data_IF_131534030053
#
_entry.id   IF_131534030053
#
_cell.length_a   1.000
_cell.length_b   1.000
_cell.length_c   1.000
_cell.angle_alpha   90.00
_cell.angle_beta   90.00
_cell.angle_gamma   90.00
#
_symmetry.space_group_name_H-M   'P 1'
#
loop_
_entity.id
_entity.type
_entity.pdbx_description
1 polymer ?
#
# COMPACT_ATOMS: atom_id res chain seq x y z
N UNK A 1 4.40 -25.93 3.10
CA UNK A 1 4.63 -24.53 3.77
C UNK A 1 6.05 -24.35 4.52
N UNK A 2 6.71 -23.78 4.22
CA UNK A 2 7.91 -23.09 4.35
C UNK A 2 7.87 -22.37 6.12
N UNK A 3 8.14 -23.53 6.43
CA UNK A 3 8.11 -23.09 8.26
C UNK A 3 8.86 -21.78 9.02
N UNK A 4 10.14 -21.66 7.86
CA UNK A 4 11.36 -20.71 7.94
C UNK A 4 11.51 -18.99 7.99
N UNK A 5 10.08 -18.54 8.12
CA UNK A 5 9.57 -17.30 7.74
C UNK A 5 10.12 -16.04 8.92
N UNK A 6 10.76 -15.21 8.25
CA UNK A 6 11.49 -14.39 9.46
C UNK A 6 11.09 -13.09 8.95
N UNK A 7 10.68 -12.79 7.46
CA UNK A 7 10.57 -11.19 7.08
C UNK A 7 9.31 -11.52 6.98
N UNK A 8 8.13 -10.55 6.91
CA UNK A 8 6.98 -10.32 7.16
C UNK A 8 6.79 -8.52 6.18
N UNK A 9 6.35 -8.73 5.14
CA UNK A 9 6.49 -7.19 4.14
C UNK A 9 4.73 -7.13 3.89
N UNK A 10 4.17 -5.81 4.35
CA UNK A 10 3.08 -5.77 4.43
C UNK A 10 2.98 -4.97 2.90
N UNK A 11 1.24 -4.49 2.44
CA UNK A 11 1.15 -3.43 1.58
C UNK A 11 0.00 -2.47 2.82
N UNK A 12 0.30 -1.10 2.19
CA UNK A 12 -0.58 -0.32 3.29
C UNK A 12 -1.99 -0.45 3.10
N UNK A 13 -2.67 0.41 1.82
CA UNK A 13 -4.14 0.45 1.31
C UNK A 13 -5.08 -0.45 1.03
N UNK A 14 -6.37 -0.55 2.61
CA UNK A 14 -6.57 -1.72 2.32
C UNK A 14 -5.88 -3.15 2.87
N UNK A 15 -4.97 -3.00 3.22
CA UNK A 15 -3.96 -4.39 4.03
C UNK A 15 -3.77 -3.42 5.53
N UNK A 16 -3.18 -3.03 5.79
CA UNK A 16 -2.74 -2.21 7.46
C UNK A 16 -3.65 -1.06 7.31
N UNK A 17 -3.67 -0.29 6.22
CA UNK A 17 -4.75 1.42 6.71
C UNK A 17 -5.71 0.98 5.81
N UNK A 18 -6.97 1.67 6.38
CA UNK A 18 -7.97 1.72 5.86
C UNK A 18 -8.51 2.88 5.45
N UNK A 19 -9.60 3.30 4.82
CA UNK A 19 -10.27 4.53 4.26
C UNK A 19 -11.43 4.76 5.21
N UNK A 20 -11.27 5.90 6.12
CA UNK A 20 -12.22 6.65 7.11
C UNK A 20 -12.51 8.11 5.94
N UNK A 21 -14.43 7.81 5.40
CA UNK A 21 -14.96 8.46 4.74
C UNK A 21 -15.42 9.99 5.49
N UNK A 22 -14.82 10.42 4.86
CA UNK A 22 -15.29 12.09 5.34
C UNK A 22 -15.88 13.12 4.42
N UNK A 23 -16.68 13.31 4.02
CA UNK A 23 -17.09 13.88 2.54
C UNK A 23 -16.44 15.52 2.91
N UNK A 24 -16.49 16.45 4.20
CA UNK A 24 -15.84 17.51 4.34
C UNK A 24 -14.41 17.97 4.17
N UNK A 25 -13.72 16.74 4.58
CA UNK A 25 -12.34 16.17 4.42
C UNK A 25 -11.40 16.07 2.96
N UNK A 26 -12.53 15.76 2.00
CA UNK A 26 -12.36 15.27 0.59
C UNK A 26 -12.29 16.47 -0.23
N UNK A 27 -13.67 17.53 0.28
CA UNK A 27 -13.77 18.59 -0.40
C UNK A 27 -12.78 19.73 0.06
N UNK A 28 -12.12 20.19 1.19
CA UNK A 28 -11.39 20.94 1.94
C UNK A 28 -10.00 20.78 0.76
N UNK A 29 -9.88 19.37 0.49
CA UNK A 29 -8.39 18.86 -0.13
C UNK A 29 -8.40 19.59 -1.51
N UNK A 30 -9.52 19.05 -2.03
CA UNK A 30 -9.74 19.17 -3.39
C UNK A 30 -9.84 21.26 -3.87
N UNK A 31 -10.37 21.90 -2.96
CA UNK A 31 -10.48 23.16 -2.73
C UNK A 31 -8.72 23.54 -2.71
N UNK A 32 -8.01 22.86 -1.67
CA UNK A 32 -6.84 23.18 -1.62
C UNK A 32 -5.89 23.13 -3.24
N UNK A 33 -6.26 21.74 -3.63
CA UNK A 33 -5.72 21.75 -5.59
C UNK A 33 -5.97 22.84 -6.19
N UNK A 34 -7.25 22.95 -6.08
CA UNK A 34 -7.34 24.50 -7.14
C UNK A 34 -7.00 25.45 -6.88
N UNK A 35 -6.53 26.14 -5.60
CA UNK A 35 -6.04 27.12 -4.84
C UNK A 35 -4.49 26.96 -5.37
N UNK A 36 -4.09 25.73 -5.55
CA UNK A 36 -2.59 25.55 -5.17
C UNK A 36 -2.35 25.75 -6.62
N UNK A 37 -3.42 25.18 -7.36
CA UNK A 37 -3.02 25.12 -9.15
C UNK A 37 -3.44 26.93 -9.72
N UNK A 38 -3.75 27.83 -9.08
CA UNK A 38 -4.28 29.11 -9.04
C UNK A 38 -5.29 29.13 -10.09
N UNK A 39 -6.38 28.23 -9.78
CA UNK A 39 -7.81 28.04 -10.90
C UNK A 39 -8.65 28.57 -9.47
N UNK A 40 -9.58 29.92 -10.07
CA UNK A 40 -10.47 30.50 -9.24
C UNK A 40 -11.73 29.32 -9.83
N UNK A 41 -12.57 28.82 -9.13
CA UNK A 41 -14.11 27.99 -9.88
C UNK A 41 -15.05 28.54 -8.21
N UNK A 42 -15.93 27.87 -8.58
CA UNK A 42 -17.25 28.34 -7.63
C UNK A 42 -17.76 26.74 -7.43
N UNK A 43 -16.74 25.65 -7.78
CA UNK A 43 -17.42 24.44 -7.60
C UNK A 43 -16.65 23.47 -7.42
N UNK A 44 -15.20 23.41 -6.25
CA UNK A 44 -13.62 22.55 -6.58
C UNK A 44 -14.12 21.41 -6.65
N UNK A 45 -14.94 20.85 -6.46
CA UNK A 45 -15.17 19.49 -6.60
C UNK A 45 -15.55 18.69 -7.84
N UNK A 46 -16.21 19.45 -8.05
CA UNK A 46 -16.30 19.81 -10.03
C UNK A 46 -15.37 19.68 -10.81
N UNK A 47 -14.87 20.62 -10.33
CA UNK A 47 -13.39 20.81 -11.30
C UNK A 47 -12.74 19.98 -11.15
N UNK A 48 -12.62 19.19 -10.00
CA UNK A 48 -11.46 18.04 -9.83
C UNK A 48 -11.86 17.28 -10.34
N UNK A 49 -12.95 16.27 -10.50
CA UNK A 49 -13.53 15.75 -10.81
C UNK A 49 -13.66 15.31 -12.40
N UNK A 50 -13.65 16.86 -12.84
CA UNK A 50 -13.56 16.78 -14.53
C UNK A 50 -12.06 16.95 -14.86
N UNK A 51 -11.19 17.32 -14.21
CA UNK A 51 -9.83 17.73 -14.86
C UNK A 51 -8.63 16.77 -14.30
N UNK A 52 -8.59 16.74 -13.00
CA UNK A 52 -7.85 15.97 -12.54
C UNK A 52 -7.73 14.88 -11.78
N UNK A 53 -8.99 14.41 -11.95
CA UNK A 53 -9.23 12.90 -11.59
C UNK A 53 -9.09 12.44 -12.49
N UNK A 54 -9.87 12.93 -13.69
CA UNK A 54 -10.00 12.09 -15.34
C UNK A 54 -8.43 12.09 -15.81
N UNK A 55 -7.68 13.36 -15.25
CA UNK A 55 -6.26 13.39 -16.25
C UNK A 55 -5.45 12.10 -15.42
N UNK A 56 -5.58 12.19 -13.76
CA UNK A 56 -4.90 10.65 -13.22
C UNK A 56 -5.71 9.34 -13.40
N UNK A 57 -6.57 8.97 -13.89
CA UNK A 57 -6.41 7.85 -14.50
C UNK A 57 -5.77 7.78 -15.84
N UNK A 58 -5.61 8.39 -16.73
CA UNK A 58 -4.83 8.37 -17.64
C UNK A 58 -3.22 8.25 -16.97
N UNK A 59 -3.06 8.91 -16.66
CA UNK A 59 -1.62 8.55 -15.65
C UNK A 59 -1.61 7.17 -14.91
N UNK A 60 -2.38 6.81 -14.75
CA UNK A 60 -2.70 5.27 -13.42
C UNK A 60 -2.54 4.53 -14.87
N UNK A 61 -3.16 4.88 -16.07
CA UNK A 61 -3.07 3.47 -17.02
C UNK A 61 -1.84 3.29 -17.20
N UNK A 62 -1.10 4.41 -17.86
CA UNK A 62 0.67 4.78 -18.44
C UNK A 62 1.18 3.87 -16.74
N UNK A 63 0.81 4.32 -16.12
CA UNK A 63 1.71 3.68 -14.72
C UNK A 63 1.68 2.45 -14.21
N UNK A 64 0.57 1.83 -14.54
CA UNK A 64 0.15 0.53 -14.77
C UNK A 64 1.10 -0.72 -15.38
N UNK A 65 0.70 0.10 -17.05
CA UNK A 65 1.49 -0.57 -18.00
C UNK A 65 2.64 -0.74 -18.10
N UNK A 66 3.41 0.33 -17.44
CA UNK A 66 5.11 0.49 -17.68
C UNK A 66 5.66 -0.23 -16.17
N UNK A 67 4.79 -0.45 -14.93
CA UNK A 67 5.02 -0.88 -13.59
C UNK A 67 5.74 0.18 -13.50
N UNK A 68 5.83 1.42 -13.14
CA UNK A 68 6.54 2.79 -12.88
C UNK A 68 5.75 3.84 -12.22
N UNK A 69 6.28 4.19 -11.73
CA UNK A 69 5.51 5.57 -10.70
C UNK A 69 6.23 7.11 -11.41
N UNK A 70 5.57 8.41 -11.62
CA UNK A 70 6.47 9.36 -11.93
C UNK A 70 6.46 10.05 -10.84
N UNK A 71 8.03 10.59 -10.77
CA UNK A 71 8.16 11.89 -9.94
C UNK A 71 7.14 12.87 -9.42
N UNK A 72 7.01 13.66 -8.38
CA UNK A 72 5.88 14.31 -8.05
C UNK A 72 5.27 15.59 -8.89
N UNK A 73 6.87 15.96 -9.73
CA UNK A 73 7.03 16.73 -10.59
C UNK A 73 6.66 16.62 -11.35
N UNK A 74 6.96 15.46 -11.95
CA UNK A 74 6.74 14.67 -13.77
C UNK A 74 4.67 14.79 -13.40
N UNK A 75 4.72 14.12 -12.22
CA UNK A 75 3.12 13.90 -12.61
C UNK A 75 2.20 15.16 -12.06
N UNK A 76 2.63 16.40 -11.74
CA UNK A 76 2.33 17.43 -11.76
C UNK A 76 1.51 18.32 -13.29
N UNK A 77 3.51 18.15 -13.59
CA UNK A 77 3.37 19.50 -15.15
C UNK A 77 3.19 18.60 -15.82
N UNK A 78 3.38 17.33 -16.16
CA UNK A 78 3.07 16.46 -17.22
C UNK A 78 1.91 15.86 -17.65
N UNK A 79 0.94 15.60 -16.54
CA UNK A 79 -0.03 14.25 -16.75
C UNK A 79 -1.25 15.03 -15.78
N UNK A 80 -0.92 16.38 -14.93
CA UNK A 80 -2.90 16.51 -14.15
C UNK A 80 -2.42 18.02 -14.34
N UNK A 81 -1.76 18.79 -14.39
CA UNK A 81 -1.64 20.50 -14.51
C UNK A 81 -0.78 21.39 -15.40
N UNK A 82 -0.55 20.06 -16.56
CA UNK A 82 0.08 20.17 -17.84
C UNK A 82 -0.26 21.57 -19.07
N UNK A 83 -1.24 22.40 -18.96
CA UNK A 83 -1.58 23.28 -19.18
C UNK A 83 -1.87 24.66 -18.35
N UNK A 84 -1.96 24.64 -17.20
CA UNK A 84 -1.55 25.27 -15.71
C UNK A 84 0.01 26.37 -16.28
N UNK A 85 -0.01 27.27 -15.49
CA UNK A 85 1.19 28.00 -14.94
C UNK A 85 2.45 26.90 -13.84
N UNK A 86 3.35 26.53 -14.85
CA UNK A 86 4.31 25.63 -14.72
C UNK A 86 5.49 25.84 -13.57
N UNK A 87 5.50 26.89 -13.02
CA UNK A 87 6.33 27.50 -12.88
C UNK A 87 5.90 27.13 -11.29
N UNK A 88 4.46 27.84 -10.48
CA UNK A 88 3.33 27.44 -9.74
C UNK A 88 2.87 26.15 -9.42
N UNK A 89 2.89 25.16 -10.55
CA UNK A 89 2.88 24.48 -10.26
C UNK A 89 3.74 23.03 -10.14
N UNK A 90 4.95 23.45 -10.67
CA UNK A 90 6.45 23.03 -9.64
C UNK A 90 6.67 23.28 -8.84
N UNK A 91 6.54 24.78 -8.08
CA UNK A 91 6.78 24.84 -6.79
C UNK A 91 5.91 24.05 -5.74
N UNK A 92 4.70 24.06 -5.93
CA UNK A 92 3.26 22.95 -5.22
C UNK A 92 3.61 21.77 -5.44
N UNK A 93 4.64 20.92 -6.42
CA UNK A 93 3.88 19.40 -6.76
C UNK A 93 3.74 18.74 -5.74
N UNK A 94 5.20 18.66 -4.71
CA UNK A 94 4.81 18.03 -3.45
C UNK A 94 3.55 18.11 -2.42
N UNK A 95 3.08 19.77 -2.30
CA UNK A 95 2.13 19.81 -1.70
C UNK A 95 0.39 19.14 -2.30
N UNK A 96 0.54 19.72 -3.69
CA UNK A 96 -0.58 18.63 -4.63
C UNK A 96 -0.40 17.40 -4.88
N UNK A 97 0.70 16.39 -4.51
CA UNK A 97 0.28 15.64 -4.58
C UNK A 97 -0.07 15.02 -3.06
N UNK A 98 0.19 15.23 -1.97
CA UNK A 98 0.20 15.15 -0.67
C UNK A 98 -1.74 15.58 -0.31
N UNK A 99 -1.87 16.45 -1.25
CA UNK A 99 -3.58 17.04 -1.38
C UNK A 99 -4.16 15.85 -1.69
N UNK A 100 -3.62 15.67 -2.90
CA UNK A 100 -4.53 14.89 -3.71
C UNK A 100 -4.80 13.16 -3.24
N UNK A 101 -3.59 13.00 -2.30
CA UNK A 101 -4.28 11.95 -1.56
C UNK A 101 -5.09 11.59 -0.24
N UNK A 102 -4.79 13.34 -0.15
CA UNK A 102 -6.24 13.70 0.93
C UNK A 102 -7.58 13.20 -0.37
N UNK A 103 -7.38 13.56 -1.69
CA UNK A 103 -8.92 13.30 -1.55
C UNK A 103 -9.64 11.81 -1.89
N UNK A 104 -8.71 10.89 -1.24
CA UNK A 104 -9.02 9.29 -1.46
C UNK A 104 -9.11 9.03 0.12
N UNK A 105 -9.59 10.29 0.51
CA UNK A 105 -10.23 9.66 2.31
C UNK A 105 -8.39 9.63 3.10
N UNK A 106 -9.15 10.24 4.54
CA UNK A 106 -8.12 9.61 6.02
C UNK A 106 -8.15 8.60 5.71
N UNK A 107 -6.67 7.63 6.31
CA UNK A 107 -6.45 6.71 6.64
C UNK A 107 -5.81 6.60 7.85
N UNK A 108 -6.18 5.31 8.32
CA UNK A 108 -6.25 5.13 9.99
C UNK A 108 -5.35 3.59 9.82
N UNK A 109 -4.41 3.19 10.97
CA UNK A 109 -4.14 1.81 11.16
C UNK A 109 -5.77 1.06 11.31
N UNK A 110 -5.65 -0.31 10.76
CA UNK A 110 -6.84 -1.17 11.10
C UNK A 110 -7.19 -1.76 12.44
N UNK A 111 -8.24 -1.72 12.83
CA UNK A 111 -8.56 -2.18 14.18
C UNK A 111 -7.56 -3.44 14.65
N UNK A 112 -6.56 -2.89 15.98
CA UNK A 112 -5.65 -4.23 16.42
C UNK A 112 -4.76 -4.23 15.77
N UNK A 113 -4.22 -3.22 14.68
CA UNK A 113 -2.79 -3.49 13.49
C UNK A 113 -1.65 -2.75 14.03
N UNK A 114 -1.96 -1.88 15.23
CA UNK A 114 -0.39 -1.33 15.79
C UNK A 114 0.11 -2.19 16.59
N UNK A 115 -1.03 -2.86 17.67
CA UNK A 115 -0.94 -4.11 18.84
C UNK A 115 -0.24 -5.72 17.94
N UNK A 116 -0.54 -5.77 16.79
CA UNK A 116 -0.04 -7.02 15.96
C UNK A 116 1.05 -6.58 15.42
N UNK A 117 1.21 -5.49 14.97
CA UNK A 117 3.24 -5.09 14.26
C UNK A 117 3.74 -5.44 15.53
N UNK A 118 3.26 -4.87 16.63
CA UNK A 118 4.08 -4.59 17.71
C UNK A 118 4.65 -6.02 18.06
N UNK A 119 3.62 -6.84 18.02
CA UNK A 119 3.72 -8.46 18.82
C UNK A 119 4.18 -8.89 18.26
N UNK A 120 4.08 -9.24 16.43
CA UNK A 120 4.84 -9.53 15.33
C UNK A 120 6.63 -9.17 15.80
N UNK A 121 6.71 -8.06 15.84
CA UNK A 121 8.09 -7.67 16.55
C UNK A 121 8.66 -8.35 17.61
N UNK A 122 8.09 -8.55 18.36
CA UNK A 122 8.43 -9.16 19.29
C UNK A 122 8.44 -10.78 19.83
N UNK A 123 7.68 -11.23 18.71
CA UNK A 123 8.15 -12.70 17.88
C UNK A 123 9.38 -12.78 17.20
N UNK A 124 10.15 -11.95 17.16
CA UNK A 124 11.20 -11.88 16.12
C UNK A 124 10.76 -12.04 15.28
N UNK A 125 10.10 -11.43 14.36
CA UNK A 125 9.93 -10.90 13.08
C UNK A 125 10.44 -9.77 12.88
N UNK A 126 10.89 -9.86 11.47
CA UNK A 126 11.37 -8.74 11.08
C UNK A 126 10.38 -7.92 10.17
N UNK A 127 9.82 -6.75 10.37
CA UNK A 127 8.81 -6.09 9.61
C UNK A 127 9.72 -5.33 8.55
N UNK A 128 8.62 -5.09 7.11
CA UNK A 128 8.72 -4.16 6.09
C UNK A 128 7.37 -3.66 5.46
N UNK A 129 7.59 -2.62 4.46
CA UNK A 129 6.63 -2.36 3.99
C UNK A 129 7.03 -1.59 2.34
N UNK A 130 5.88 -2.40 1.63
CA UNK A 130 5.90 -2.42 0.62
C UNK A 130 4.66 -1.68 -0.18
N UNK A 131 4.74 -0.57 -0.72
CA UNK A 131 3.05 0.10 -1.42
C UNK A 131 3.49 0.99 -2.55
N UNK A 132 2.59 0.59 -3.65
CA UNK A 132 2.37 1.36 -4.47
C UNK A 132 1.82 3.35 -4.54
N UNK A 133 2.05 4.54 -3.94
CA UNK A 133 1.48 5.22 -3.75
C UNK A 133 2.30 6.35 -4.57
N UNK A 134 1.57 7.73 -4.69
CA UNK A 134 2.44 8.58 -5.71
C UNK A 134 2.83 9.70 -5.06
N UNK A 135 2.34 9.51 -3.36
CA UNK A 135 2.95 10.77 -2.55
C UNK A 135 4.10 10.13 -1.53
N UNK A 136 5.23 11.15 -1.01
CA UNK A 136 6.32 10.64 -0.76
C UNK A 136 6.60 10.66 0.52
N UNK A 137 5.47 11.91 1.29
CA UNK A 137 5.71 12.05 3.06
C UNK A 137 4.78 11.07 3.92
N UNK A 138 3.39 11.17 3.15
CA UNK A 138 2.55 10.26 3.84
C UNK A 138 2.95 9.29 5.29
N UNK A 139 3.76 8.31 4.22
CA UNK A 139 3.87 7.05 5.29
C UNK A 139 4.73 7.13 6.41
N UNK A 140 6.04 7.77 6.04
CA UNK A 140 6.77 8.47 7.08
C UNK A 140 5.83 9.87 8.05
N UNK A 141 5.31 10.38 7.95
CA UNK A 141 3.99 11.72 8.80
C UNK A 141 3.32 10.51 9.53
N UNK A 142 2.84 8.85 8.90
CA UNK A 142 1.55 8.24 9.87
C UNK A 142 2.70 7.24 10.52
N UNK A 143 4.03 7.01 10.21
CA UNK A 143 4.73 6.38 10.76
C UNK A 143 4.99 6.60 12.20
N UNK A 144 5.58 8.09 12.29
CA UNK A 144 6.00 8.74 13.12
C UNK A 144 4.30 9.31 14.19
N UNK A 145 2.95 9.70 13.31
CA UNK A 145 1.79 10.26 14.45
C UNK A 145 1.89 8.59 15.26
N UNK A 146 1.38 7.30 14.66
CA UNK A 146 1.08 6.20 15.36
C UNK A 146 2.22 5.95 16.28
N UNK A 147 3.24 6.45 15.90
CA UNK A 147 4.68 5.51 17.29
C UNK A 147 5.20 4.17 16.54
N UNK A 148 4.41 3.96 15.33
CA UNK A 148 5.36 2.69 14.82
C UNK A 148 6.02 2.61 14.11
N UNK A 149 6.85 3.62 13.30
CA UNK A 149 8.20 3.78 12.43
C UNK A 149 9.27 2.80 13.33
N UNK A 150 9.67 2.43 14.27
CA UNK A 150 10.86 1.58 15.06
C UNK A 150 10.39 0.36 14.74
N UNK A 151 9.54 -0.48 14.28
CA UNK A 151 8.96 -1.71 13.81
C UNK A 151 9.16 -1.55 12.55
N UNK A 152 9.28 -1.01 11.61
CA UNK A 152 9.27 -1.31 10.28
C UNK A 152 10.85 -1.16 9.52
N UNK A 153 11.42 -2.09 9.54
CA UNK A 153 13.09 -2.28 9.07
C UNK A 153 13.17 -1.36 7.70
N UNK A 154 12.24 -1.95 6.90
CA UNK A 154 12.11 -0.71 5.29
C UNK A 154 11.13 -0.22 4.93
N UNK A 155 10.95 0.40 4.11
CA UNK A 155 9.83 1.18 3.46
C UNK A 155 9.85 1.50 2.15
N UNK A 156 9.49 0.53 1.31
CA UNK A 156 9.66 1.00 0.01
C UNK A 156 8.58 1.55 -0.81
N UNK A 157 8.67 2.66 -1.09
CA UNK A 157 6.98 3.09 -1.69
C UNK A 157 7.83 3.40 -3.06
N UNK A 158 6.45 3.20 -3.95
CA UNK A 158 6.60 3.72 -5.79
C UNK A 158 6.96 4.70 -5.97
N UNK A 159 6.11 5.86 -5.31
CA UNK A 159 6.29 7.26 -5.06
C UNK A 159 8.36 7.74 -4.91
N UNK A 160 9.09 7.01 -4.08
CA UNK A 160 10.86 6.69 -3.71
C UNK A 160 11.00 5.95 -5.22
N UNK A 161 11.09 4.98 -5.51
CA UNK A 161 11.92 3.86 -5.97
C UNK A 161 12.00 4.00 -7.43
N UNK A 162 10.24 4.73 -7.66
CA UNK A 162 9.79 4.51 -8.91
C UNK A 162 9.37 3.54 -9.90
N UNK A 163 9.42 2.09 -9.02
CA UNK A 163 8.81 0.95 -9.60
C UNK A 163 8.08 0.40 -8.87
N UNK A 164 7.06 -0.14 -9.43
CA UNK A 164 5.65 -0.45 -8.55
C UNK A 164 5.27 -1.91 -8.85
N UNK A 165 4.58 -2.50 -8.01
CA UNK A 165 4.02 -3.89 -8.04
C UNK A 165 3.19 -4.05 -8.80
N UNK A 166 3.13 -5.10 -9.53
CA UNK A 166 3.84 -6.51 -9.15
C UNK A 166 4.88 -7.01 -9.85
N UNK A 167 5.33 -5.25 -10.52
CA UNK A 167 7.01 -5.90 -10.88
C UNK A 167 8.39 -6.04 -9.57
N UNK A 168 9.32 -6.79 -10.16
CA UNK A 168 10.00 -7.60 -9.15
C UNK A 168 10.92 -6.54 -8.21
N UNK A 169 11.19 -5.38 -8.54
CA UNK A 169 12.10 -4.77 -8.55
C UNK A 169 11.78 -3.87 -6.79
N UNK A 170 10.68 -3.74 -7.19
CA UNK A 170 10.42 -3.21 -5.36
C UNK A 170 10.12 -4.28 -4.18
N UNK A 171 10.15 -5.22 -4.56
CA UNK A 171 10.06 -6.29 -3.36
C UNK A 171 11.76 -6.84 -3.42
N UNK A 172 12.76 -6.63 -4.36
CA UNK A 172 14.26 -6.62 -4.41
C UNK A 172 14.95 -5.74 -3.51
N UNK A 173 14.35 -4.44 -3.77
CA UNK A 173 14.81 -3.20 -2.89
C UNK A 173 14.49 -3.72 -1.21
N UNK A 174 13.16 -3.91 -0.76
CA UNK A 174 13.19 -4.81 -0.04
C UNK A 174 13.45 -5.17 1.38
N UNK A 175 13.65 -6.49 0.50
CA UNK A 175 14.61 -7.93 0.62
C UNK A 175 16.26 -7.14 0.79
N UNK A 176 16.81 -6.52 -0.03
CA UNK A 176 18.48 -6.25 0.00
C UNK A 176 18.42 -5.00 1.84
N UNK A 177 17.60 -4.10 1.53
CA UNK A 177 17.50 -3.19 2.57
C UNK A 177 17.77 -4.17 3.91
N UNK A 178 17.00 -5.70 4.40
CA UNK A 178 17.06 -6.33 5.37
C UNK A 178 17.86 -7.35 5.47
N UNK A 179 18.58 -7.38 4.06
CA UNK A 179 19.42 -8.90 4.05
C UNK A 179 18.50 -9.97 3.95
N UNK A 180 17.36 -10.05 3.41
CA UNK A 180 16.71 -11.09 3.36
C UNK A 180 16.87 -12.02 2.52
N UNK A 181 16.50 -13.43 2.08
CA UNK A 181 16.03 -14.45 1.65
C UNK A 181 14.58 -14.30 0.65
N UNK A 182 14.47 -14.50 -0.60
CA UNK A 182 13.12 -14.83 -0.65
C UNK A 182 12.09 -15.60 -0.10
N UNK A 183 12.71 -17.05 0.43
CA UNK A 183 12.25 -18.27 0.62
C UNK A 183 11.74 -18.15 2.14
N UNK A 184 12.40 -17.14 2.89
CA UNK A 184 11.81 -16.47 4.67
C UNK A 184 10.87 -15.31 4.53
N UNK A 185 10.64 -14.94 3.54
CA UNK A 185 9.66 -13.64 2.79
C UNK A 185 8.57 -14.09 3.35
N UNK A 186 7.29 -13.58 3.63
CA UNK A 186 5.86 -13.38 3.66
C UNK A 186 5.36 -12.39 3.04
N UNK A 187 4.95 -12.08 1.98
CA UNK A 187 3.94 -10.97 1.98
C UNK A 187 2.36 -10.96 2.03
N UNK A 188 2.07 -9.92 2.81
CA UNK A 188 0.64 -9.57 3.37
C UNK A 188 0.16 -8.48 2.79
N UNK A 189 -1.24 -8.56 1.86
CA UNK A 189 -2.00 -7.57 1.13
C UNK A 189 -3.03 -7.97 0.81
N UNK A 190 -3.60 -6.84 -0.02
CA UNK A 190 -5.38 -7.05 0.09
C UNK A 190 -5.53 -7.46 -1.28
N UNK A 191 -4.67 -6.85 -2.67
CA UNK A 191 -4.73 -6.76 -3.81
C UNK A 191 -4.06 -8.61 -4.66
N UNK A 192 -4.65 -9.65 -4.69
CA UNK A 192 -4.44 -10.66 -5.70
C UNK A 192 -2.98 -10.30 -6.65
N UNK A 193 -3.68 -9.61 -7.43
CA UNK A 193 -2.95 -10.02 -8.83
C UNK A 193 -1.89 -8.58 -8.52
N UNK A 194 -1.61 -7.91 -7.35
CA UNK A 194 -0.41 -7.22 -7.83
C UNK A 194 0.51 -7.40 -6.53
N UNK A 195 -0.29 -7.66 -5.15
CA UNK A 195 0.54 -8.23 -4.16
C UNK A 195 0.90 -9.49 -3.90
N UNK A 196 -0.02 -10.64 -4.22
CA UNK A 196 0.09 -12.39 -4.56
C UNK A 196 1.05 -13.00 -5.60
N UNK A 197 1.23 -11.92 -6.48
CA UNK A 197 1.42 -12.57 -8.12
C UNK A 197 2.60 -12.21 -8.01
N UNK A 198 3.14 -10.70 -7.27
CA UNK A 198 4.42 -10.02 -7.35
C UNK A 198 5.13 -10.85 -6.42
N UNK A 199 4.67 -10.96 -5.25
CA UNK A 199 5.61 -11.35 -4.26
C UNK A 199 5.73 -13.08 -4.59
N UNK A 200 5.01 -13.75 -5.11
CA UNK A 200 5.44 -15.16 -6.11
C UNK A 200 6.40 -15.36 -6.81
N UNK A 201 6.12 -14.37 -7.94
CA UNK A 201 7.11 -14.21 -8.74
C UNK A 201 8.46 -13.96 -8.39
N UNK A 202 8.66 -13.38 -7.13
CA UNK A 202 10.03 -12.82 -6.55
C UNK A 202 10.27 -14.19 -5.67
N UNK A 203 9.87 -15.36 -5.35
CA UNK A 203 9.96 -16.63 -4.65
C UNK A 203 9.50 -16.66 -3.22
N UNK A 204 8.63 -15.77 -3.17
CA UNK A 204 8.59 -15.21 -1.29
C UNK A 204 8.08 -16.83 -0.72
N UNK A 205 8.46 -16.78 0.23
CA UNK A 205 8.21 -18.21 1.04
C UNK A 205 6.74 -18.39 1.26
N UNK A 206 6.07 -17.82 1.03
CA UNK A 206 5.02 -17.19 1.93
C UNK A 206 4.03 -16.19 1.27
N UNK A 207 2.69 -16.05 1.15
CA UNK A 207 1.80 -15.31 0.69
C UNK A 207 0.49 -15.14 1.80
N UNK A 208 -0.02 -14.05 2.06
CA UNK A 208 -1.07 -13.80 2.80
C UNK A 208 -1.99 -12.77 2.34
N UNK A 209 -2.93 -13.38 1.87
CA UNK A 209 -4.55 -12.33 1.34
C UNK A 209 -5.17 -11.82 2.72
N UNK A 210 -5.47 -10.52 2.35
CA UNK A 210 -6.58 -10.06 3.39
C UNK A 210 -7.72 -9.57 2.82
N UNK A 211 -8.60 -9.79 3.45
CA UNK A 211 -10.07 -9.47 2.99
C UNK A 211 -11.09 -9.55 4.51
N UNK A 212 -11.19 -8.18 4.57
CA UNK A 212 -11.80 -7.51 5.55
C UNK A 212 -13.39 -7.76 5.75
N UNK A 213 -13.87 -7.70 4.28
CA UNK A 213 -15.05 -7.48 3.62
C UNK A 213 -15.02 -9.28 3.11
N UNK A 214 -15.70 -9.59 4.19
CA UNK A 214 -16.23 -11.36 3.89
C UNK A 214 -17.15 -11.63 2.81
N UNK A 215 -18.44 -10.78 2.33
CA UNK A 215 -19.13 -10.60 1.71
C UNK A 215 -18.99 -10.63 -0.28
N UNK A 216 -17.87 -9.90 -0.40
CA UNK A 216 -16.87 -9.56 -1.45
C UNK A 216 -16.06 -10.66 -1.46
N UNK A 217 -16.72 -11.28 -2.44
CA UNK A 217 -15.67 -12.85 -2.87
C UNK A 217 -14.03 -12.15 -3.65
N UNK A 218 -13.36 -12.81 -2.98
CA UNK A 218 -11.74 -13.17 -3.94
C UNK A 218 -12.07 -14.07 -5.35
N UNK A 219 -11.59 -13.13 -6.22
CA UNK A 219 -11.27 -13.42 -7.80
C UNK A 219 -10.17 -14.68 -7.52
N UNK A 220 -10.17 -16.20 -7.29
CA UNK A 220 -8.96 -16.45 -7.19
C UNK A 220 -8.69 -17.21 -8.35
N UNK A 221 -7.48 -17.32 -8.72
CA UNK A 221 -6.72 -18.02 -9.82
C UNK A 221 -5.21 -18.93 -9.31
N UNK A 222 -5.32 -19.71 -10.43
CA UNK A 222 -4.16 -20.49 -9.54
C UNK A 222 -2.91 -19.62 -9.29
N UNK A 223 -2.52 -18.69 -9.98
CA UNK A 223 -1.40 -17.68 -9.96
C UNK A 223 -1.37 -16.79 -9.33
N UNK A 224 -2.87 -16.36 -8.52
CA UNK A 224 -3.60 -15.21 -7.05
C UNK A 224 -3.61 -16.10 -6.19
N UNK A 225 -3.38 -17.27 -6.02
CA UNK A 225 -3.98 -17.92 -5.12
C UNK A 225 -2.94 -17.63 -3.80
N UNK A 226 -3.28 -17.21 -2.69
CA UNK A 226 -2.49 -17.02 -1.28
C UNK A 226 -1.91 -18.58 -0.33
N UNK A 227 -1.03 -18.47 -0.45
CA UNK A 227 -0.86 -19.70 1.04
C UNK A 227 -2.18 -19.77 2.06
N UNK A 228 -2.29 -18.62 2.41
CA UNK A 228 -3.15 -18.38 3.61
C UNK A 228 -4.59 -16.80 3.62
N UNK A 229 -5.16 -17.16 3.96
CA UNK A 229 -6.08 -15.64 4.30
C UNK A 229 -6.79 -15.58 5.67
N UNK A 230 -6.63 -14.07 5.64
CA UNK A 230 -7.24 -13.39 7.22
C UNK A 230 -8.52 -12.41 6.90
N UNK A 231 -9.26 -12.41 7.96
CA UNK A 231 -10.39 -11.52 7.62
C UNK A 231 -10.71 -10.36 8.70
N UNK A 232 -9.08 -10.50 9.41
CA UNK A 232 -8.90 -9.32 10.86
C UNK A 232 -7.46 -9.28 11.05
N UNK A 233 -6.96 -8.23 10.61
CA UNK A 233 -5.72 -8.20 10.99
C UNK A 233 -4.92 -8.44 11.94
N UNK A 234 -5.91 -8.63 13.36
CA UNK A 234 -4.77 -9.55 14.52
C UNK A 234 -4.82 -11.20 14.04
N UNK A 235 -5.44 -11.81 12.91
CA UNK A 235 -5.46 -13.00 12.99
C UNK A 235 -4.08 -13.14 12.06
N UNK A 236 -3.18 -12.75 11.71
CA UNK A 236 -1.81 -12.56 11.65
C UNK A 236 -0.82 -13.29 12.59
N UNK A 237 -1.37 -13.17 13.79
CA UNK A 237 -1.12 -14.01 15.08
C UNK A 237 -0.80 -15.25 15.24
N UNK A 238 -2.29 -15.81 14.63
CA UNK A 238 -2.49 -17.14 14.34
C UNK A 238 -1.55 -17.62 13.44
N UNK A 239 -0.96 -17.20 12.14
CA UNK A 239 -0.19 -17.45 11.31
C UNK A 239 1.16 -17.39 11.92
N UNK A 240 1.36 -16.71 12.51
CA UNK A 240 2.94 -16.55 12.83
C UNK A 240 3.78 -16.41 14.22
N UNK A 241 3.72 -17.91 15.20
CA UNK A 241 3.93 -18.30 16.15
C UNK A 241 5.37 -17.22 16.53
N UNK A 242 5.36 -17.58 17.93
CA UNK A 242 7.03 -16.92 18.40
C UNK A 242 8.29 -17.63 17.39
N UNK A 243 8.83 -17.04 16.93
CA UNK A 243 10.32 -17.57 16.44
C UNK A 243 10.91 -18.27 17.43
N UNK A 244 11.35 -19.95 16.73
CA UNK A 244 11.95 -20.82 17.25
C UNK A 244 10.84 -21.84 18.60
N UNK A 245 8.81 -21.29 17.96
CA UNK A 245 8.34 -22.43 18.39
C UNK A 245 7.63 -22.79 17.36
N UNK A 246 7.82 -24.16 17.06
CA UNK A 246 7.24 -25.12 16.11
C UNK A 246 5.54 -25.02 15.54
N UNK A 247 5.21 -24.12 14.84
CA UNK A 247 3.92 -24.20 14.75
C UNK A 247 3.21 -25.32 14.87
N UNK A 248 2.19 -25.71 15.91
CA UNK A 248 1.58 -26.77 16.18
C UNK A 248 0.45 -27.18 15.60
N UNK A 249 0.70 -28.15 14.33
CA UNK A 249 -0.95 -28.02 13.37
C UNK A 249 -2.28 -27.64 13.66
N UNK A 250 -2.48 -26.64 13.24
CA UNK A 250 -4.11 -25.77 13.29
C UNK A 250 -4.33 -25.53 12.00
N UNK A 251 -3.42 -25.57 10.59
CA UNK A 251 -3.73 -24.97 9.46
C UNK A 251 -5.03 -26.46 8.90
N UNK A 252 -6.00 -26.63 9.34
CA UNK A 252 -6.92 -27.08 8.69
C UNK A 252 -7.64 -25.53 7.98
N UNK A 253 -7.45 -25.96 6.24
CA UNK A 253 -8.32 -24.88 5.61
C UNK A 253 -9.55 -25.99 5.31
N UNK A 254 -10.92 -25.12 5.88
CA UNK A 254 -12.09 -25.61 5.78
C UNK A 254 -12.14 -26.15 4.36
N UNK A 255 -12.26 -27.13 4.18
CA UNK A 255 -12.89 -28.17 2.92
C UNK A 255 -14.21 -27.53 2.66
N UNK A 256 -14.40 -27.27 1.58
CA UNK A 256 -15.64 -26.60 1.16
C UNK A 256 -16.48 -27.85 0.92
N UNK A 257 -17.40 -28.83 1.83
CA UNK A 257 -18.11 -29.39 2.40
C UNK A 257 -19.10 -29.38 1.35
N UNK A 258 -19.63 -30.78 0.52
CA UNK A 258 -20.97 -30.41 -0.28
C UNK A 258 -21.84 -29.36 -0.36
#
# INVERSE_FOLDING_TARGET
MNTDIRYIFLDLGGTFRVIDEDPAYLSAARAKIAALCGVETDDPNKWFDEVIDTRYDKYREWALKFMCEAPEEVLWTRWLAYDMDQERIRKNASELTYQYRQTKGRRTVVPGGAETVKELCNRGYTLGIISDLVGKREVDEWLDADGLRPYFKTVQQSSITYVRKPGPAIYYYAMEEVGARAENCCYVGDNLNRDIVGAKACDFGMTVAVQYNKNKPLKLTEENMPDAKVHAFPQLLDIFPACGQVAVDNLILPTEGQ
#
